data_IF_139006906530
#
_entry.id   IF_139006906530
#
_cell.length_a   1.000
_cell.length_b   1.000
_cell.length_c   1.000
_cell.angle_alpha   90.00
_cell.angle_beta   90.00
_cell.angle_gamma   90.00
#
_symmetry.space_group_name_H-M   'P 1'
#
loop_
_entity.id
_entity.type
_entity.pdbx_description
1 polymer ?
#
# COMPACT_ATOMS: atom_id res chain seq x y z
N UNK A 1 -24.43 11.02 -17.68
CA UNK A 1 -25.27 11.24 -16.86
C UNK A 1 -24.17 11.67 -15.48
N UNK A 2 -23.56 11.34 -15.37
CA UNK A 2 -22.65 11.40 -13.82
C UNK A 2 -21.92 12.78 -13.98
N UNK A 3 -21.31 13.25 -15.15
CA UNK A 3 -21.64 14.43 -15.05
C UNK A 3 -22.11 15.57 -15.01
N UNK A 4 -23.34 15.53 -15.22
CA UNK A 4 -24.54 16.24 -14.98
C UNK A 4 -25.35 15.92 -13.82
N UNK A 5 -24.39 15.30 -12.52
CA UNK A 5 -25.39 14.93 -11.55
C UNK A 5 -24.19 16.36 -10.66
N UNK A 6 -25.30 17.03 -9.99
CA UNK A 6 -24.74 18.12 -9.42
C UNK A 6 -24.60 17.55 -7.29
N UNK A 7 -25.60 16.14 -7.47
CA UNK A 7 -25.70 15.76 -5.97
C UNK A 7 -24.55 14.73 -5.92
N UNK A 8 -24.07 14.43 -4.96
CA UNK A 8 -22.99 13.46 -4.17
C UNK A 8 -24.08 12.05 -4.42
N UNK A 9 -25.25 12.05 -3.51
CA UNK A 9 -26.01 11.38 -3.69
C UNK A 9 -26.43 10.67 -5.30
N UNK A 10 -26.62 11.05 -5.99
CA UNK A 10 -26.83 10.96 -7.48
C UNK A 10 -25.58 10.07 -8.05
N UNK A 11 -24.80 10.80 -8.17
CA UNK A 11 -22.99 10.72 -8.78
C UNK A 11 -23.02 8.75 -8.00
N UNK A 12 -23.30 8.58 -6.75
CA UNK A 12 -23.23 7.51 -6.73
C UNK A 12 -24.53 6.17 -6.65
N UNK A 13 -25.49 7.05 -7.02
CA UNK A 13 -26.53 6.21 -7.55
C UNK A 13 -27.18 5.85 -6.20
N UNK A 14 -27.42 6.30 -5.09
CA UNK A 14 -28.20 5.85 -3.71
C UNK A 14 -28.86 6.78 -3.21
N UNK A 15 -30.10 6.67 -2.67
CA UNK A 15 -30.61 7.50 -1.98
C UNK A 15 -29.73 8.86 -0.47
N UNK A 16 -30.81 9.54 -0.27
CA UNK A 16 -30.10 10.36 0.62
C UNK A 16 -30.13 9.58 2.35
N UNK A 17 -30.83 8.88 2.48
CA UNK A 17 -30.82 7.86 3.59
C UNK A 17 -29.96 6.97 3.13
N UNK A 18 -29.27 6.32 2.49
CA UNK A 18 -28.11 5.36 2.56
C UNK A 18 -27.12 5.25 3.72
N UNK A 19 -27.24 3.95 4.14
CA UNK A 19 -25.95 3.51 4.73
C UNK A 19 -24.65 3.80 4.51
N UNK A 20 -23.60 3.57 5.29
CA UNK A 20 -22.72 3.44 5.28
C UNK A 20 -22.16 2.03 4.34
N UNK A 21 -22.74 1.29 4.72
CA UNK A 21 -22.31 -0.31 3.72
C UNK A 21 -22.72 0.65 2.38
N UNK A 22 -23.95 0.60 2.02
CA UNK A 22 -24.78 0.88 0.60
C UNK A 22 -23.41 2.25 -0.21
N UNK A 23 -23.24 3.12 0.86
CA UNK A 23 -22.35 4.28 0.37
C UNK A 23 -21.05 3.12 -0.11
N UNK A 24 -20.33 2.20 0.50
CA UNK A 24 -19.41 1.32 0.11
C UNK A 24 -19.66 0.08 -1.00
N UNK A 25 -20.78 -0.17 -1.10
CA UNK A 25 -21.13 -1.24 -2.01
C UNK A 25 -21.17 -0.40 -3.62
N UNK A 26 -21.82 1.02 -3.41
CA UNK A 26 -22.36 1.87 -4.52
C UNK A 26 -21.16 2.14 -5.10
N UNK A 27 -19.74 2.71 -3.93
CA UNK A 27 -18.40 2.82 -4.91
C UNK A 27 -17.90 1.74 -5.44
N UNK A 28 -17.76 0.82 -4.98
CA UNK A 28 -17.00 -0.19 -5.84
C UNK A 28 -18.00 -0.81 -7.09
N UNK A 29 -18.85 -0.87 -6.89
CA UNK A 29 -19.70 -1.10 -7.96
C UNK A 29 -19.44 0.10 -9.25
N UNK A 30 -19.46 1.54 -8.71
CA UNK A 30 -18.88 2.38 -9.67
C UNK A 30 -17.40 2.48 -9.75
N UNK A 31 -16.47 2.24 -9.13
CA UNK A 31 -15.45 2.36 -9.52
C UNK A 31 -14.49 1.19 -10.01
N UNK A 32 -15.09 0.03 -10.34
CA UNK A 32 -14.87 -0.91 -11.24
C UNK A 32 -15.35 -0.90 -12.60
N UNK A 33 -16.66 -0.34 -12.89
CA UNK A 33 -17.14 0.39 -14.09
C UNK A 33 -16.61 1.53 -14.69
N UNK A 34 -15.82 2.41 -14.01
CA UNK A 34 -15.11 3.31 -14.38
C UNK A 34 -13.76 4.09 -14.10
N UNK A 35 -13.04 2.00 -14.07
CA UNK A 35 -11.87 1.82 -13.97
C UNK A 35 -11.08 2.61 -15.24
N UNK A 36 -10.10 3.82 -15.05
CA UNK A 36 -9.25 4.29 -16.12
C UNK A 36 -8.76 3.13 -17.37
N UNK A 37 -8.62 1.90 -16.56
CA UNK A 37 -7.48 0.68 -17.11
C UNK A 37 -8.42 0.07 -18.03
N UNK A 38 -10.26 -0.27 -17.28
CA UNK A 38 -10.89 -0.48 -18.43
C UNK A 38 -11.78 0.27 -18.64
N UNK A 39 -11.94 0.79 -18.85
CA UNK A 39 -13.07 2.09 -19.62
C UNK A 39 -11.90 3.25 -19.99
N UNK A 40 -11.86 3.46 -21.43
CA UNK A 40 -11.15 4.45 -22.15
C UNK A 40 -11.96 5.69 -22.40
N UNK A 41 -13.23 5.53 -22.27
CA UNK A 41 -14.40 6.40 -23.04
C UNK A 41 -14.12 7.85 -22.63
N UNK A 42 -14.04 8.62 -23.40
CA UNK A 42 -14.03 10.16 -23.25
C UNK A 42 -14.67 10.20 -21.82
N UNK A 43 -14.01 11.22 -20.97
CA UNK A 43 -14.39 11.75 -19.90
C UNK A 43 -14.70 10.31 -18.58
N UNK A 44 -14.31 9.40 -18.79
CA UNK A 44 -14.27 8.12 -17.84
C UNK A 44 -13.61 8.39 -16.33
N UNK A 45 -12.41 8.86 -16.32
CA UNK A 45 -11.75 9.72 -15.49
C UNK A 45 -12.05 10.66 -14.91
N UNK A 46 -12.65 11.81 -15.30
CA UNK A 46 -13.11 12.34 -14.69
C UNK A 46 -14.60 12.17 -14.03
N UNK A 47 -15.18 10.69 -14.25
CA UNK A 47 -16.40 10.43 -14.09
C UNK A 47 -16.03 9.59 -12.96
N UNK A 48 -14.71 8.63 -12.96
CA UNK A 48 -13.88 8.36 -11.75
C UNK A 48 -13.90 9.00 -10.53
N UNK A 49 -13.15 10.37 -10.73
CA UNK A 49 -12.70 11.15 -9.82
C UNK A 49 -13.97 12.11 -9.17
N UNK A 50 -15.38 12.25 -9.82
CA UNK A 50 -16.49 12.54 -9.46
C UNK A 50 -17.03 11.49 -8.41
N UNK A 51 -16.99 10.34 -8.99
CA UNK A 51 -17.44 9.34 -7.81
C UNK A 51 -16.30 9.09 -6.62
N UNK A 52 -15.21 8.95 -6.72
CA UNK A 52 -13.99 9.03 -5.21
C UNK A 52 -14.30 10.44 -4.84
N UNK A 53 -15.16 11.57 -4.78
CA UNK A 53 -15.51 12.53 -3.84
C UNK A 53 -16.60 12.47 -3.84
N UNK A 54 -17.45 12.22 -4.23
CA UNK A 54 -18.82 11.95 -4.14
C UNK A 54 -18.60 10.77 -2.70
N UNK A 55 -18.07 9.81 -3.24
CA UNK A 55 -17.81 8.63 -1.74
C UNK A 55 -16.98 9.45 -0.39
N UNK A 56 -15.77 10.14 -0.74
CA UNK A 56 -15.03 10.62 0.40
C UNK A 56 -15.84 11.54 0.85
N UNK A 57 -16.89 12.16 0.56
CA UNK A 57 -17.56 13.41 1.09
C UNK A 57 -18.83 12.61 1.96
N UNK A 58 -19.57 11.81 1.55
CA UNK A 58 -20.53 10.83 2.24
C UNK A 58 -20.23 9.88 2.71
N UNK A 59 -19.00 9.31 3.17
CA UNK A 59 -18.51 8.61 3.75
C UNK A 59 -18.16 8.96 5.50
N UNK A 60 -17.85 9.77 5.70
CA UNK A 60 -17.23 10.57 6.83
C UNK A 60 -18.40 11.06 7.33
N UNK A 61 -18.61 10.88 8.16
CA UNK A 61 -20.07 11.69 9.16
C UNK A 61 -20.33 13.11 8.88
N UNK A 62 -18.84 13.79 9.92
CA UNK A 62 -19.11 15.19 9.86
C UNK A 62 -19.28 15.71 8.18
N UNK A 63 -18.62 15.44 6.95
CA UNK A 63 -18.19 15.80 6.33
C UNK A 63 -19.75 15.78 5.09
N UNK A 64 -20.45 14.73 5.55
CA UNK A 64 -21.68 14.55 5.05
C UNK A 64 -22.70 15.20 5.71
N UNK A 65 -22.85 15.40 6.56
CA UNK A 65 -23.68 16.51 7.58
C UNK A 65 -23.36 17.78 6.95
N UNK A 66 -21.82 18.22 7.28
CA UNK A 66 -22.17 19.38 6.46
C UNK A 66 -22.37 19.75 5.03
N UNK A 67 -22.11 18.74 4.05
CA UNK A 67 -23.04 18.71 2.60
C UNK A 67 -24.40 18.82 2.68
N UNK A 68 -25.34 18.04 3.74
CA UNK A 68 -26.63 18.04 4.07
C UNK A 68 -27.21 19.25 4.13
N UNK A 69 -25.92 20.27 5.11
CA UNK A 69 -26.58 21.59 5.94
C UNK A 69 -26.26 22.16 4.43
N UNK A 70 -25.38 22.29 3.82
CA UNK A 70 -25.21 23.65 2.99
C UNK A 70 -25.25 23.44 1.40
N UNK A 71 -25.71 21.89 1.14
CA UNK A 71 -26.27 21.54 -0.09
C UNK A 71 -24.96 21.87 -1.32
N UNK A 72 -25.22 21.31 -2.29
CA UNK A 72 -24.16 21.60 -3.40
C UNK A 72 -24.56 22.67 -4.44
N UNK A 73 -25.09 23.81 -4.00
CA UNK A 73 -25.36 24.86 -4.56
C UNK A 73 -24.04 26.03 -3.64
N UNK A 74 -22.91 26.24 -4.44
CA UNK A 74 -22.31 27.44 -4.39
C UNK A 74 -23.05 27.64 -5.98
N UNK A 75 -24.23 28.74 -6.34
CA UNK A 75 -24.46 29.53 -7.37
C UNK A 75 -23.39 30.19 -7.72
N UNK A 76 -23.04 30.09 -8.98
CA UNK A 76 -22.07 31.55 -9.90
C UNK A 76 -21.99 32.26 -9.64
N UNK A 77 -21.32 33.77 -8.19
CA UNK A 77 -21.61 34.71 -8.00
C UNK A 77 -20.11 35.07 -8.93
N UNK A 78 -20.89 35.65 -10.55
CA UNK A 78 -20.17 36.16 -11.67
C UNK A 78 -19.76 37.75 -11.36
N UNK A 79 -18.61 37.87 -10.50
CA UNK A 79 -17.82 39.11 -10.52
C UNK A 79 -16.93 39.33 -11.84
N UNK A 80 -16.97 39.90 -12.32
CA UNK A 80 -15.95 39.53 -12.98
C UNK A 80 -14.16 40.13 -13.20
N UNK A 81 -13.64 38.92 -12.76
CA UNK A 81 -12.12 38.96 -12.96
C UNK A 81 -11.76 37.32 -13.12
N UNK A 82 -11.00 37.34 -14.70
CA UNK A 82 -10.72 36.05 -15.20
C UNK A 82 -9.80 35.87 -14.60
N UNK A 83 -9.81 34.79 -13.26
CA UNK A 83 -8.94 33.95 -12.68
C UNK A 83 -9.58 32.71 -12.37
N UNK A 84 -8.94 31.76 -13.16
CA UNK A 84 -9.41 30.46 -12.84
C UNK A 84 -9.12 29.89 -11.67
N UNK A 85 -10.61 29.96 -10.45
CA UNK A 85 -10.63 29.35 -9.57
C UNK A 85 -11.30 28.22 -9.81
N UNK A 86 -10.35 27.37 -9.55
CA UNK A 86 -10.75 25.95 -9.64
C UNK A 86 -11.21 25.55 -7.89
N UNK A 87 -12.20 24.75 -8.69
CA UNK A 87 -13.53 24.67 -7.26
C UNK A 87 -13.02 23.72 -6.42
N UNK A 88 -11.60 23.01 -6.68
CA UNK A 88 -11.10 21.86 -6.40
C UNK A 88 -10.73 22.06 -4.46
N UNK A 89 -10.65 23.47 -3.75
CA UNK A 89 -9.83 23.38 -2.72
C UNK A 89 -10.77 23.57 -1.60
N UNK A 90 -11.46 23.25 -1.46
CA UNK A 90 -12.92 23.66 -0.27
C UNK A 90 -13.05 22.15 0.29
N UNK A 91 -13.09 21.49 -0.53
CA UNK A 91 -14.00 19.81 -0.42
C UNK A 91 -12.81 19.18 -1.11
N UNK A 92 -11.55 18.67 -1.03
CA UNK A 92 -10.77 18.29 -0.86
C UNK A 92 -10.63 17.09 0.06
N UNK A 93 -10.40 15.63 -0.26
CA UNK A 93 -10.62 14.47 0.25
C UNK A 93 -9.09 14.54 0.49
N UNK A 94 -8.44 14.80 1.87
CA UNK A 94 -7.25 14.12 2.23
C UNK A 94 -6.73 12.54 1.87
N UNK A 95 -7.37 11.85 0.77
CA UNK A 95 -7.04 10.85 0.35
C UNK A 95 -8.07 10.94 -0.76
N UNK A 96 -6.95 10.92 -1.74
CA UNK A 96 -7.36 10.87 -3.06
C UNK A 96 -8.25 9.67 -3.76
N UNK A 97 -9.12 9.75 -4.68
CA UNK A 97 -9.87 8.67 -5.24
C UNK A 97 -9.27 7.46 -5.63
N UNK A 98 -8.06 7.93 -6.12
CA UNK A 98 -7.18 6.42 -5.92
C UNK A 98 -6.34 5.74 -5.01
N UNK A 99 -6.10 6.54 -3.96
CA UNK A 99 -5.65 5.97 -2.29
C UNK A 99 -7.11 5.32 -1.93
N UNK A 100 -8.17 5.84 -1.85
CA UNK A 100 -9.42 5.31 -1.40
C UNK A 100 -9.47 3.80 -1.98
N UNK A 101 -9.29 3.93 -3.42
CA UNK A 101 -9.45 2.82 -4.21
C UNK A 101 -8.41 1.54 -3.76
N UNK A 102 -7.03 2.31 -3.76
CA UNK A 102 -5.54 1.23 -3.08
C UNK A 102 -6.04 0.53 -1.54
N UNK A 103 -7.06 1.68 -0.87
CA UNK A 103 -7.49 0.73 0.21
C UNK A 103 -8.66 -0.08 0.51
N UNK A 104 -9.64 -0.33 -0.78
CA UNK A 104 -10.44 -0.99 -0.42
C UNK A 104 -10.43 -1.98 -1.37
N UNK A 105 -9.12 -1.88 -2.73
CA UNK A 105 -8.98 -3.51 -3.22
C UNK A 105 -7.76 -3.94 -3.22
N UNK A 106 -6.50 -3.54 -2.72
CA UNK A 106 -5.54 -3.84 -2.91
C UNK A 106 -4.74 -3.85 -4.16
N UNK A 107 -5.05 -3.03 -5.01
CA UNK A 107 -4.90 -2.74 -5.93
C UNK A 107 -3.72 -2.28 -6.35
N UNK A 108 -2.27 -2.33 -7.51
CA UNK A 108 -1.42 -1.68 -8.06
C UNK A 108 -1.93 -0.86 -8.75
N UNK A 109 -2.24 0.47 -8.44
CA UNK A 109 -2.09 1.51 -9.58
C UNK A 109 -0.56 2.01 -9.88
N UNK A 110 -0.55 1.92 -11.27
CA UNK A 110 1.26 2.38 -11.48
C UNK A 110 0.99 3.42 -11.72
N UNK A 111 1.53 4.93 -10.65
CA UNK A 111 1.65 6.05 -10.18
C UNK A 111 2.06 5.93 -8.98
N UNK A 112 3.09 6.36 -9.02
CA UNK A 112 4.49 6.41 -7.74
C UNK A 112 3.86 7.39 -7.06
N UNK A 113 4.05 6.89 -5.79
CA UNK A 113 4.40 7.13 -4.44
C UNK A 113 3.79 6.70 -3.65
N UNK A 114 3.94 5.66 -3.15
CA UNK A 114 3.40 4.57 -1.60
C UNK A 114 3.76 5.64 -0.85
N UNK A 115 3.29 6.07 0.09
CA UNK A 115 3.41 6.82 1.54
C UNK A 115 2.62 5.79 2.19
N UNK A 116 3.36 4.32 2.83
CA UNK A 116 2.96 3.37 3.37
C UNK A 116 3.19 3.73 4.98
N UNK A 117 1.75 4.41 5.32
CA UNK A 117 1.83 4.82 6.57
C UNK A 117 1.25 3.87 7.67
N UNK A 118 1.83 3.09 8.69
CA UNK A 118 1.26 1.97 9.58
C UNK A 118 0.49 2.36 10.43
N UNK A 119 -0.82 2.33 11.18
CA UNK A 119 -1.78 1.91 12.17
C UNK A 119 -0.87 3.30 13.61
N UNK A 120 -2.11 3.68 14.03
CA UNK A 120 -2.62 3.67 15.52
C UNK A 120 -1.32 4.64 16.42
N UNK A 121 -2.03 5.73 16.70
CA UNK A 121 -2.60 6.49 18.31
C UNK A 121 -2.77 7.74 18.16
N UNK A 122 -3.69 8.37 18.66
CA UNK A 122 -4.01 9.51 19.67
C UNK A 122 -3.97 10.83 19.27
N UNK A 123 -5.34 11.53 19.18
CA UNK A 123 -5.27 13.08 19.69
C UNK A 123 -4.11 13.95 19.78
N UNK A 124 -4.25 14.93 19.04
CA UNK A 124 -3.90 16.38 19.33
C UNK A 124 -4.35 17.08 17.80
N UNK A 125 -5.27 17.99 18.22
CA UNK A 125 -5.78 18.95 17.41
C UNK A 125 -4.14 20.06 17.29
N UNK A 126 -3.98 20.43 16.45
CA UNK A 126 -3.12 21.82 16.39
C UNK A 126 -3.39 22.34 14.41
N UNK A 127 -4.48 23.15 14.03
CA UNK A 127 -4.38 24.20 12.92
C UNK A 127 -3.18 24.90 13.00
N UNK A 128 -2.23 24.66 12.08
CA UNK A 128 -1.47 26.58 11.54
C UNK A 128 -2.93 26.46 10.74
N UNK A 129 -3.19 27.77 11.24
CA UNK A 129 -3.29 28.88 9.57
C UNK A 129 -2.63 29.69 9.43
N UNK A 130 -2.30 30.01 7.66
CA UNK A 130 -1.57 31.03 7.03
C UNK A 130 -2.09 30.45 5.58
N UNK A 131 -2.67 32.00 5.38
CA UNK A 131 -2.13 32.99 5.09
C UNK A 131 -2.99 33.72 4.50
N UNK A 132 -3.65 34.86 4.97
CA UNK A 132 -3.98 36.53 3.66
C UNK A 132 -3.89 37.66 3.93
N UNK A 133 -2.76 38.44 3.69
CA UNK A 133 -3.00 39.79 3.27
C UNK A 133 -2.94 40.43 4.70
N UNK A 134 -1.49 41.37 4.31
CA UNK A 134 -1.42 42.62 4.30
C UNK A 134 -1.68 43.37 3.26
N UNK A 135 -2.66 44.66 3.81
CA UNK A 135 -2.40 46.08 3.06
C UNK A 135 -3.83 46.64 3.91
N UNK A 136 -2.64 47.87 4.52
CA UNK A 136 -3.46 49.33 4.84
C UNK A 136 -2.95 49.77 6.82
N UNK A 137 -1.67 50.11 6.82
CA UNK A 137 -1.33 51.59 7.07
C UNK A 137 -0.11 51.84 7.48
N UNK A 138 0.99 52.21 6.65
CA UNK A 138 1.82 53.14 6.79
C UNK A 138 2.23 53.93 8.22
N UNK A 139 3.09 53.34 8.61
CA UNK A 139 4.25 54.20 9.36
C UNK A 139 5.27 53.62 10.24
N UNK A 140 6.27 53.50 10.09
CA UNK A 140 7.24 53.16 10.84
C UNK A 140 7.49 51.99 11.44
N UNK A 141 8.56 51.65 10.59
CA UNK A 141 9.88 51.27 11.25
C UNK A 141 10.89 50.23 10.04
N UNK A 142 11.71 52.00 9.57
CA UNK A 142 12.80 51.49 9.19
C UNK A 142 13.89 50.61 10.04
N UNK A 143 14.92 50.00 9.40
CA UNK A 143 15.41 49.85 10.90
C UNK A 143 16.15 48.34 11.45
N UNK A 144 15.99 47.44 10.70
CA UNK A 144 17.03 46.33 11.24
C UNK A 144 17.04 45.27 9.84
N UNK A 145 17.35 45.52 8.83
CA UNK A 145 18.26 44.46 7.44
C UNK A 145 19.50 44.75 7.32
N UNK A 146 20.13 43.70 8.12
CA UNK A 146 20.98 43.44 7.68
C UNK A 146 21.47 42.67 8.87
N UNK A 147 21.41 41.07 9.04
CA UNK A 147 21.72 40.22 9.43
C UNK A 147 22.00 38.75 8.49
N UNK A 148 23.00 38.69 8.20
CA UNK A 148 23.48 38.05 6.89
C UNK A 148 22.80 36.25 7.51
N UNK A 149 21.76 35.85 6.44
CA UNK A 149 21.12 34.66 6.58
C UNK A 149 22.50 33.61 6.38
N UNK A 150 22.77 32.95 7.23
CA UNK A 150 24.03 32.22 7.17
C UNK A 150 23.94 30.98 6.55
N UNK A 151 24.33 30.50 5.10
CA UNK A 151 23.68 29.78 4.72
C UNK A 151 24.05 28.40 4.88
N UNK A 152 24.64 27.97 6.18
CA UNK A 152 24.52 27.02 7.27
C UNK A 152 23.12 26.44 7.52
N UNK A 153 22.05 27.50 7.49
CA UNK A 153 20.70 27.27 8.06
C UNK A 153 20.35 25.91 7.40
N UNK A 154 20.33 26.08 5.90
CA UNK A 154 19.58 25.31 5.07
C UNK A 154 20.74 23.84 4.87
N UNK A 155 22.08 24.04 5.26
CA UNK A 155 22.79 22.23 5.85
C UNK A 155 22.44 21.81 6.99
N UNK A 156 22.14 22.75 7.74
CA UNK A 156 21.31 22.29 9.11
C UNK A 156 20.19 21.14 8.64
N UNK A 157 19.40 21.74 8.15
CA UNK A 157 18.01 21.61 8.04
C UNK A 157 18.28 20.02 6.97
N UNK A 158 18.97 20.27 6.20
CA UNK A 158 19.45 19.11 5.29
C UNK A 158 20.12 17.30 6.30
N UNK A 159 20.84 17.79 7.22
CA UNK A 159 21.94 16.97 7.89
C UNK A 159 20.58 16.03 8.53
N UNK A 160 19.89 15.61 8.74
CA UNK A 160 18.72 14.71 9.53
C UNK A 160 18.68 13.27 7.96
N UNK A 161 18.43 14.31 7.15
CA UNK A 161 18.87 13.37 5.77
C UNK A 161 19.69 12.97 5.51
N UNK A 162 20.51 13.68 5.08
CA UNK A 162 22.33 12.99 5.19
C UNK A 162 22.42 12.16 5.91
N UNK A 163 21.98 12.41 7.36
CA UNK A 163 22.40 11.19 8.38
C UNK A 163 21.85 9.75 7.75
N UNK A 164 20.40 9.68 7.64
CA UNK A 164 19.60 8.85 7.71
C UNK A 164 20.53 8.46 5.99
N UNK A 165 20.72 8.91 4.56
CA UNK A 165 21.29 8.32 4.21
C UNK A 165 23.01 7.65 4.04
N UNK A 166 23.37 8.22 4.83
CA UNK A 166 24.78 7.82 5.50
C UNK A 166 24.40 6.53 6.42
N UNK A 167 23.47 6.91 7.02
CA UNK A 167 23.25 5.42 7.67
C UNK A 167 22.67 4.23 7.16
N UNK A 168 22.07 4.42 6.18
CA UNK A 168 21.29 3.59 5.21
C UNK A 168 22.46 3.16 4.22
N UNK A 169 23.80 3.47 4.02
CA UNK A 169 24.71 3.66 3.12
C UNK A 169 25.44 2.61 3.88
N UNK A 170 26.20 3.00 5.10
CA UNK A 170 26.79 2.03 6.08
C UNK A 170 26.26 0.94 6.56
N UNK A 171 25.16 0.92 7.05
CA UNK A 171 24.36 -0.38 7.28
C UNK A 171 24.11 -1.43 5.93
N UNK A 172 24.10 -0.68 4.90
CA UNK A 172 24.11 -1.84 3.36
C UNK A 172 25.66 -2.07 3.42
N UNK A 173 26.68 -1.69 3.75
CA UNK A 173 28.58 -1.54 3.57
C UNK A 173 28.85 -2.73 4.80
N UNK A 174 27.96 -2.58 5.89
CA UNK A 174 28.19 -3.56 6.91
C UNK A 174 27.62 -5.37 7.21
N UNK A 175 26.08 -5.02 6.27
CA UNK A 175 25.85 -6.00 6.16
C UNK A 175 26.69 -7.41 5.44
N UNK A 176 26.59 -8.00 6.40
CA UNK A 176 27.43 -9.56 6.54
C UNK A 176 25.91 -10.30 5.50
N UNK A 177 26.75 -11.18 4.76
CA UNK A 177 25.72 -12.15 4.06
C UNK A 177 25.49 -13.14 5.11
N UNK A 178 24.38 -13.66 4.82
CA UNK A 178 23.15 -14.52 6.01
C UNK A 178 24.31 -16.06 5.74
N UNK A 179 24.47 -16.92 6.16
CA UNK A 179 25.67 -18.26 6.27
C UNK A 179 25.14 -18.81 5.73
N UNK A 180 23.89 -19.53 5.13
CA UNK A 180 23.15 -20.28 4.20
C UNK A 180 22.60 -19.56 3.46
N UNK A 181 21.84 -20.61 2.61
CA UNK A 181 20.60 -19.95 2.05
C UNK A 181 19.61 -21.30 1.51
N UNK A 182 18.45 -21.51 1.61
CA UNK A 182 17.77 -22.81 1.25
C UNK A 182 18.12 -23.21 -0.01
N UNK A 183 18.12 -22.27 -1.23
CA UNK A 183 18.33 -22.41 -2.32
C UNK A 183 19.81 -21.46 -3.25
N UNK A 184 20.53 -22.49 -4.22
CA UNK A 184 21.70 -22.10 -5.11
C UNK A 184 21.50 -20.68 -5.25
N UNK A 185 22.30 -19.64 -4.52
CA UNK A 185 22.92 -18.64 -4.84
C UNK A 185 23.99 -18.28 -5.26
N UNK A 186 24.48 -18.26 -6.51
CA UNK A 186 25.80 -18.15 -6.89
C UNK A 186 26.52 -16.89 -6.70
N UNK A 187 25.63 -16.02 -6.81
CA UNK A 187 25.92 -14.27 -6.58
C UNK A 187 26.17 -13.81 -4.73
N UNK A 188 25.81 -14.86 -4.04
CA UNK A 188 26.68 -14.39 -3.24
C UNK A 188 27.49 -15.81 -2.58
N UNK A 189 27.42 -16.92 -3.14
CA UNK A 189 29.06 -17.49 -3.38
C UNK A 189 28.21 -19.19 -2.37
N UNK A 190 26.91 -18.91 -2.06
CA UNK A 190 26.42 -20.26 -1.63
C UNK A 190 26.11 -21.48 -2.36
N UNK A 191 27.23 -21.94 -2.79
CA UNK A 191 27.21 -23.26 -3.95
C UNK A 191 27.47 -24.65 -3.71
N UNK A 192 27.95 -24.91 -2.36
CA UNK A 192 28.08 -25.44 -1.73
C UNK A 192 27.16 -26.06 -1.37
N UNK A 193 26.61 -27.63 -1.56
CA UNK A 193 24.69 -28.18 -0.96
C UNK A 193 25.42 -28.96 -0.45
N UNK A 194 25.07 -28.92 1.41
CA UNK A 194 24.88 -29.91 2.17
C UNK A 194 22.93 -30.08 2.77
N UNK A 195 23.58 -31.11 3.71
CA UNK A 195 21.98 -31.41 4.40
C UNK A 195 22.23 -31.45 5.64
N UNK A 196 21.02 -30.92 6.41
CA UNK A 196 20.73 -31.00 8.01
C UNK A 196 20.89 -32.92 7.90
N UNK A 197 21.30 -32.55 9.69
CA UNK A 197 21.27 -34.43 10.15
C UNK A 197 20.08 -35.13 10.53
N UNK A 198 18.91 -33.78 11.14
CA UNK A 198 17.96 -34.43 11.40
C UNK A 198 16.52 -34.71 10.28
N UNK A 199 16.34 -33.61 9.41
CA UNK A 199 15.08 -33.54 8.91
C UNK A 199 15.82 -34.09 7.12
N UNK A 200 17.44 -34.27 6.33
CA UNK A 200 17.70 -34.16 5.72
C UNK A 200 17.45 -32.73 4.68
N UNK A 201 17.48 -31.72 5.27
CA UNK A 201 17.03 -30.50 4.18
C UNK A 201 18.20 -29.89 3.67
N UNK A 202 18.34 -29.86 2.34
CA UNK A 202 19.21 -29.22 1.73
C UNK A 202 19.11 -27.85 1.82
N UNK A 203 20.43 -27.07 1.92
CA UNK A 203 21.01 -26.09 2.06
C UNK A 203 22.43 -25.56 1.44
N UNK A 204 22.75 -24.66 0.99
CA UNK A 204 23.55 -24.32 0.53
C UNK A 204 24.24 -22.84 0.98
N UNK A 205 25.90 -23.50 1.33
CA UNK A 205 26.36 -22.51 1.90
C UNK A 205 28.06 -21.80 0.99
N UNK A 206 29.12 -21.44 1.43
CA UNK A 206 29.97 -20.48 1.22
C UNK A 206 31.16 -21.64 1.28
N UNK A 207 32.15 -21.42 0.53
CA UNK A 207 33.48 -22.57 0.65
C UNK A 207 34.28 -21.58 2.23
N UNK A 208 34.20 -21.11 3.09
CA UNK A 208 34.61 -21.02 4.39
C UNK A 208 33.82 -21.51 5.50
N UNK A 209 32.61 -22.37 5.11
CA UNK A 209 31.48 -22.51 5.97
C UNK A 209 32.36 -23.13 7.04
N UNK A 210 32.83 -24.62 6.92
CA UNK A 210 33.18 -25.55 7.55
C UNK A 210 34.42 -24.86 8.51
N UNK A 211 35.00 -24.03 8.26
CA UNK A 211 36.17 -23.23 9.31
C UNK A 211 35.22 -22.21 10.31
N UNK A 212 33.76 -21.87 9.61
CA UNK A 212 33.28 -21.09 10.76
C UNK A 212 32.13 -21.66 11.83
N UNK A 213 32.27 -22.88 11.28
CA UNK A 213 30.70 -23.69 12.07
C UNK A 213 31.29 -25.33 11.87
N UNK A 214 31.21 -25.35 13.71
CA UNK A 214 31.37 -27.12 13.47
C UNK A 214 31.32 -27.10 15.04
N UNK A 215 30.47 -28.45 15.17
CA UNK A 215 30.30 -29.39 16.58
C UNK A 215 29.13 -28.89 17.09
N UNK A 216 29.18 -27.99 18.08
CA UNK A 216 27.39 -27.42 18.34
C UNK A 216 27.18 -26.38 17.62
N UNK A 217 27.77 -25.43 17.37
CA UNK A 217 27.37 -24.37 16.71
C UNK A 217 26.97 -24.36 15.04
N UNK A 218 27.46 -25.58 14.45
CA UNK A 218 26.82 -26.68 13.48
C UNK A 218 25.54 -26.78 13.97
N UNK A 219 25.19 -27.58 14.91
CA UNK A 219 23.97 -28.13 15.19
C UNK A 219 23.07 -27.05 15.02
N UNK A 220 23.41 -25.81 16.21
CA UNK A 220 22.13 -24.81 15.84
C UNK A 220 22.07 -24.04 15.20
N UNK A 221 23.16 -23.92 14.39
CA UNK A 221 22.56 -23.88 12.58
C UNK A 221 21.64 -24.69 12.40
N UNK A 222 21.60 -26.14 12.21
CA UNK A 222 21.01 -26.94 11.38
C UNK A 222 19.30 -26.97 11.98
N UNK A 223 19.37 -26.87 13.30
CA UNK A 223 18.32 -26.31 13.82
C UNK A 223 17.30 -25.26 13.36
N UNK A 224 18.41 -24.15 12.65
CA UNK A 224 17.41 -23.30 12.21
C UNK A 224 17.11 -23.23 10.41
N UNK A 225 18.01 -23.70 10.12
CA UNK A 225 17.91 -24.26 8.50
C UNK A 225 16.12 -25.28 8.31
N UNK A 226 16.46 -25.76 9.10
CA UNK A 226 15.13 -26.88 9.74
C UNK A 226 13.74 -26.04 9.69
N UNK A 227 14.19 -25.29 11.21
CA UNK A 227 12.69 -24.49 10.76
C UNK A 227 12.64 -23.24 10.03
N UNK A 228 13.57 -22.50 9.55
CA UNK A 228 13.09 -21.67 7.69
C UNK A 228 12.64 -22.13 7.02
N UNK A 229 13.18 -23.97 6.84
CA UNK A 229 12.52 -24.96 5.71
C UNK A 229 11.35 -24.94 5.90
N UNK A 230 11.04 -25.69 7.06
CA UNK A 230 9.42 -25.74 7.73
C UNK A 230 8.55 -24.44 7.37
N UNK A 231 9.01 -23.02 7.80
CA UNK A 231 8.02 -22.18 7.77
C UNK A 231 8.17 -21.76 6.24
N UNK A 232 9.46 -21.73 5.43
CA UNK A 232 9.00 -22.01 3.94
C UNK A 232 7.88 -22.67 3.20
N UNK A 233 7.95 -24.09 3.59
CA UNK A 233 7.05 -25.05 3.08
C UNK A 233 5.57 -24.79 3.48
N UNK A 234 5.58 -24.44 4.98
CA UNK A 234 3.93 -23.66 5.40
C UNK A 234 3.26 -22.49 4.74
N UNK A 235 4.36 -21.30 4.00
CA UNK A 235 4.26 -20.52 3.71
C UNK A 235 3.82 -20.65 1.59
N UNK A 236 4.17 -21.36 1.70
CA UNK A 236 4.05 -22.29 0.10
C UNK A 236 2.62 -22.90 -0.02
N UNK A 237 2.81 -23.80 1.15
CA UNK A 237 1.56 -24.72 0.95
C UNK A 237 0.08 -23.94 0.94
N UNK A 238 0.50 -22.61 1.85
CA UNK A 238 -0.63 -21.73 1.99
C UNK A 238 -1.10 -21.09 0.64
N UNK A 239 0.15 -20.39 -0.65
CA UNK A 239 0.09 -20.34 -1.18
C UNK A 239 -0.70 -21.30 -2.33
N UNK A 240 0.16 -22.20 -2.35
CA UNK A 240 -0.55 -23.20 -3.20
C UNK A 240 -2.37 -23.31 -3.01
N UNK A 241 -2.65 -23.74 -1.75
CA UNK A 241 -4.48 -23.63 -1.52
C UNK A 241 -5.04 -22.16 -2.03
N UNK A 242 -4.06 -20.95 -1.39
CA UNK A 242 -5.07 -19.82 -2.29
C UNK A 242 -5.44 -19.75 -3.41
N UNK A 243 -4.08 -20.12 -4.51
CA UNK A 243 -4.08 -20.44 -5.79
C UNK A 243 -5.38 -20.90 -6.53
N UNK A 244 -5.45 -22.46 -5.49
CA UNK A 244 -6.13 -23.53 -5.76
C UNK A 244 -7.44 -23.17 -5.44
N UNK A 245 -7.71 -21.89 -4.62
CA UNK A 245 -9.28 -21.84 -4.09
C UNK A 245 -9.63 -20.59 -4.88
N UNK A 246 -8.81 -19.69 -5.27
CA UNK A 246 -8.74 -18.48 -6.39
C UNK A 246 -9.50 -19.32 -7.92
N UNK A 247 -8.36 -20.08 -8.30
CA UNK A 247 -9.35 -20.38 -9.67
C UNK A 247 -10.59 -20.97 -9.77
N UNK A 248 -10.54 -21.91 -8.45
CA UNK A 248 -12.04 -22.69 -8.51
C UNK A 248 -13.11 -21.43 -8.21
N UNK A 249 -12.82 -20.78 -7.66
CA UNK A 249 -13.88 -19.16 -7.51
C UNK A 249 -14.02 -18.60 -8.74
N UNK A 250 -13.39 -18.51 -9.56
CA UNK A 250 -13.21 -17.85 -10.84
C UNK A 250 -13.85 -18.46 -11.77
N UNK A 251 -13.61 -20.10 -11.83
CA UNK A 251 -14.37 -20.82 -12.32
C UNK A 251 -15.98 -21.22 -12.03
N UNK A 252 -16.18 -20.86 -10.98
CA UNK A 252 -17.74 -20.91 -10.48
C UNK A 252 -18.49 -19.40 -10.86
N UNK A 253 -17.63 -18.38 -10.83
CA UNK A 253 -18.59 -16.57 -11.36
C UNK A 253 -18.59 -17.08 -12.56
N UNK A 254 -17.48 -17.06 -13.64
CA UNK A 254 -17.59 -17.17 -14.82
C UNK A 254 -18.18 -18.60 -15.40
N UNK A 255 -18.39 -19.70 -14.54
CA UNK A 255 -18.57 -20.88 -15.59
C UNK A 255 -18.09 -21.46 -16.25
N UNK A 256 -16.40 -21.31 -16.19
CA UNK A 256 -15.57 -21.69 -17.39
C UNK A 256 -14.98 -23.00 -16.87
N UNK A 257 -15.07 -24.45 -17.34
CA UNK A 257 -15.15 -25.59 -17.17
C UNK A 257 -13.46 -25.76 -17.30
N UNK A 258 -12.76 -24.73 -17.87
CA UNK A 258 -11.12 -24.76 -18.53
C UNK A 258 -10.65 -24.53 -17.14
N UNK A 259 -10.93 -23.04 -16.60
CA UNK A 259 -10.55 -22.62 -14.82
C UNK A 259 -10.37 -23.44 -14.08
N UNK A 260 -11.85 -24.51 -13.88
CA UNK A 260 -12.48 -25.80 -12.93
C UNK A 260 -11.09 -26.73 -13.53
N UNK A 261 -10.91 -27.19 -14.55
CA UNK A 261 -10.10 -28.70 -14.47
C UNK A 261 -8.43 -27.68 -14.38
N UNK A 262 -8.15 -26.62 -14.62
CA UNK A 262 -7.33 -26.13 -14.07
C UNK A 262 -6.83 -26.50 -12.60
N UNK A 263 -7.89 -25.90 -11.77
CA UNK A 263 -7.63 -25.42 -10.33
C UNK A 263 -7.57 -27.25 -9.60
N UNK A 264 -8.24 -28.27 -10.40
CA UNK A 264 -8.28 -29.63 -10.05
C UNK A 264 -7.09 -29.92 -10.49
N UNK A 265 -6.16 -29.67 -11.72
CA UNK A 265 -5.18 -30.59 -11.94
C UNK A 265 -3.94 -29.57 -11.09
N UNK A 266 -3.94 -28.42 -10.13
CA UNK A 266 -3.53 -28.18 -9.85
C UNK A 266 -2.57 -28.98 -8.50
N UNK A 267 -1.16 -29.44 -8.34
CA UNK A 267 -0.65 -30.39 -7.55
C UNK A 267 -0.74 -29.52 -6.28
N UNK A 268 -0.66 -29.53 -4.90
CA UNK A 268 -0.17 -29.06 -3.82
C UNK A 268 0.83 -29.79 -3.29
N UNK A 269 1.48 -29.69 -4.15
CA UNK A 269 3.40 -29.97 -4.08
C UNK A 269 3.98 -29.69 -2.34
N UNK A 270 3.80 -28.72 -2.24
CA UNK A 270 4.31 -27.46 -0.59
C UNK A 270 3.73 -28.21 0.32
N UNK A 271 2.13 -28.78 -0.06
CA UNK A 271 0.82 -29.28 1.36
C UNK A 271 1.31 -30.69 1.05
N UNK A 272 1.83 -31.08 0.39
CA UNK A 272 2.07 -33.09 0.33
C UNK A 272 3.48 -33.22 1.58
N UNK A 273 4.19 -32.28 1.03
CA UNK A 273 5.53 -32.14 1.86
C UNK A 273 5.33 -31.47 3.05
N UNK A 274 4.86 -30.92 3.60
CA UNK A 274 4.22 -30.51 5.02
C UNK A 274 3.39 -31.21 5.69
N UNK A 275 2.26 -32.39 4.82
CA UNK A 275 1.70 -33.34 5.59
C UNK A 275 2.82 -34.50 5.52
N UNK A 276 4.01 -34.61 5.00
CA UNK A 276 4.72 -36.00 5.45
C UNK A 276 5.46 -35.72 6.45
N UNK A 277 6.29 -34.24 6.76
CA UNK A 277 6.96 -33.70 7.64
C UNK A 277 6.17 -33.39 9.22
N UNK A 278 5.00 -33.44 9.34
CA UNK A 278 3.80 -33.20 10.35
C UNK A 278 3.58 -34.47 10.73
N UNK A 279 3.56 -35.78 9.60
CA UNK A 279 3.76 -36.86 9.85
C UNK A 279 4.59 -37.41 10.45
N UNK A 280 5.82 -37.42 10.11
CA UNK A 280 6.91 -37.47 10.69
C UNK A 280 7.48 -37.28 12.46
N UNK A 281 6.67 -36.01 12.88
CA UNK A 281 6.14 -36.00 13.96
C UNK A 281 5.73 -36.22 14.96
N UNK A 282 4.86 -36.51 14.79
CA UNK A 282 3.95 -37.28 15.61
C UNK A 282 3.71 -38.74 15.69
N UNK A 283 4.54 -39.19 14.92
CA UNK A 283 5.32 -40.43 15.28
C UNK A 283 6.74 -41.16 15.85
N UNK A 284 6.83 -40.10 16.34
CA UNK A 284 8.54 -40.48 17.37
C UNK A 284 8.16 -39.63 19.13
#
# INVERSE_FOLDING_TARGET
>A
RIKRCRNYYEILGVERDASEEDLKKAYRKLALKFHPDKNRAPGATEAFKAIGNAFAVLSNPEKRLRYDEFGSDQEHVSTGQARHYNYYTEFEADITPEEIFNVFFGGHFPTGNIHMFSNVARDAHYYPRRHRNERAWTQEQEEEENRPQNSYSAFIQLMPVFIIIIVSVITQLMATNPPYSLFYKSSIGHVISRETENLQVPYYVDKNFEKNYQGAELQELEKTVEKDYIDYIQTSCWKEKQQKSDLSNLAKLYRDERLKQKAESLKLEHCEKLSSLIGMHKGG
#
